data_IF_265761656714
#
_entry.id   IF_265761656714
#
_cell.length_a   1.000
_cell.length_b   1.000
_cell.length_c   1.000
_cell.angle_alpha   90.00
_cell.angle_beta   90.00
_cell.angle_gamma   90.00
#
_symmetry.space_group_name_H-M   'P 1'
#
loop_
_entity.id
_entity.type
_entity.pdbx_description
1 polymer ?
#
# COMPACT_ATOMS: atom_id res chain seq x y z
N UNK A 1 -22.05 19.86 16.82
CA UNK A 1 -22.73 18.87 16.76
C UNK A 1 -22.43 18.05 16.03
N UNK A 2 -21.84 16.52 16.39
CA UNK A 2 -21.52 15.64 16.05
C UNK A 2 -22.83 14.43 15.83
N UNK A 3 -23.62 14.20 14.89
CA UNK A 3 -24.62 13.52 14.83
C UNK A 3 -24.75 12.23 14.74
N UNK A 4 -24.71 11.88 16.31
CA UNK A 4 -24.89 10.44 16.54
C UNK A 4 -26.75 9.82 16.57
N UNK A 5 -26.48 8.65 16.34
CA UNK A 5 -28.09 8.38 16.59
C UNK A 5 -28.71 7.54 17.56
N UNK A 6 -29.47 7.58 18.22
CA UNK A 6 -30.03 7.11 19.25
C UNK A 6 -29.31 5.51 20.17
N UNK A 7 -28.33 4.93 18.85
CA UNK A 7 -27.99 3.59 19.41
C UNK A 7 -26.41 4.24 19.71
N UNK A 8 -25.81 5.66 19.26
CA UNK A 8 -24.64 6.62 19.79
C UNK A 8 -23.80 5.90 18.52
N UNK A 9 -24.24 5.86 17.63
CA UNK A 9 -23.21 5.39 16.32
C UNK A 9 -23.20 6.90 15.46
N UNK A 10 -22.10 7.25 15.43
CA UNK A 10 -21.75 8.77 15.08
C UNK A 10 -21.98 8.51 13.28
N UNK A 11 -22.11 9.57 12.75
CA UNK A 11 -21.84 9.97 11.18
C UNK A 11 -20.41 10.11 11.19
N UNK A 12 -19.62 8.96 10.22
CA UNK A 12 -17.95 8.91 10.09
C UNK A 12 -18.14 9.98 9.26
N UNK A 13 -16.93 10.48 9.36
CA UNK A 13 -16.20 11.35 7.83
C UNK A 13 -15.70 9.75 7.09
N UNK A 14 -15.13 10.44 5.64
CA UNK A 14 -14.44 9.85 4.86
C UNK A 14 -12.76 8.99 5.46
N UNK A 15 -12.72 7.80 5.49
CA UNK A 15 -11.59 7.24 6.38
C UNK A 15 -11.91 6.42 7.58
N UNK A 16 -12.66 6.90 8.38
CA UNK A 16 -12.70 6.63 9.68
C UNK A 16 -14.01 6.01 10.17
N UNK A 17 -13.86 5.01 11.23
CA UNK A 17 -15.32 4.36 11.74
C UNK A 17 -15.84 3.69 12.54
N UNK A 18 -16.12 2.93 13.03
CA UNK A 18 -16.56 3.00 15.03
C UNK A 18 -17.86 3.46 15.06
N UNK A 19 -18.35 3.11 16.23
CA UNK A 19 -19.21 3.65 16.91
C UNK A 19 -19.36 5.34 17.05
N UNK A 20 -17.62 5.62 17.67
CA UNK A 20 -17.34 7.30 17.65
C UNK A 20 -16.63 7.08 16.78
N UNK A 21 -16.36 7.04 15.62
CA UNK A 21 -15.79 7.01 14.58
C UNK A 21 -14.01 7.93 14.96
N UNK A 22 -13.58 7.11 15.84
CA UNK A 22 -12.44 6.62 16.62
C UNK A 22 -11.20 5.47 16.12
N UNK A 23 -11.95 4.84 15.27
CA UNK A 23 -11.09 3.71 14.25
C UNK A 23 -10.60 4.26 12.36
N UNK A 24 -9.29 3.80 12.02
CA UNK A 24 -9.30 3.84 10.66
C UNK A 24 -10.00 2.61 9.62
N UNK A 25 -11.27 3.09 8.82
CA UNK A 25 -11.37 2.27 8.01
C UNK A 25 -10.75 1.41 7.57
N UNK A 26 -10.98 0.30 6.66
CA UNK A 26 -9.75 -0.18 5.98
C UNK A 26 -9.48 0.54 4.64
N UNK A 27 -8.15 0.24 4.57
CA UNK A 27 -7.57 0.90 3.74
C UNK A 27 -6.76 2.37 4.14
N UNK A 28 -6.77 2.45 5.09
CA UNK A 28 -6.28 3.78 6.11
C UNK A 28 -5.47 3.65 6.86
N UNK A 29 -4.50 4.46 7.48
CA UNK A 29 -4.01 4.43 8.25
C UNK A 29 -3.57 5.28 9.62
N UNK A 30 -3.41 5.44 10.65
CA UNK A 30 -2.95 6.52 11.65
C UNK A 30 -1.81 7.35 10.73
N UNK A 31 -2.29 8.62 10.44
CA UNK A 31 -0.73 9.17 10.21
C UNK A 31 -0.09 10.29 11.11
N UNK A 32 -1.08 10.28 12.37
CA UNK A 32 -1.13 10.89 13.45
C UNK A 32 -1.99 10.63 14.58
N UNK A 33 -2.34 10.40 15.78
CA UNK A 33 -3.29 10.50 16.99
C UNK A 33 -4.44 10.85 16.34
N UNK A 34 -4.92 11.42 15.16
CA UNK A 34 -6.31 11.95 15.19
C UNK A 34 -6.71 12.20 13.34
N UNK A 35 -6.03 11.58 12.77
CA UNK A 35 -6.17 11.82 11.10
C UNK A 35 -5.93 10.72 10.78
N UNK A 36 -6.68 9.51 9.90
CA UNK A 36 -6.61 8.65 9.04
C UNK A 36 -6.05 9.58 7.71
N UNK A 37 -5.23 8.94 7.24
CA UNK A 37 -4.72 8.72 5.57
C UNK A 37 -4.78 7.54 4.77
N UNK A 38 -5.58 7.79 3.79
CA UNK A 38 -5.45 6.47 2.56
C UNK A 38 -3.68 5.75 2.54
N UNK A 39 -3.92 4.18 2.50
CA UNK A 39 -2.65 3.51 2.35
C UNK A 39 -1.97 4.23 1.11
N UNK A 40 -0.77 4.46 0.73
CA UNK A 40 -0.14 4.72 -0.11
C UNK A 40 0.60 3.53 -1.22
N UNK A 41 -0.03 2.80 -1.57
CA UNK A 41 0.41 1.24 -2.06
C UNK A 41 1.04 1.51 -3.54
N UNK A 42 1.05 2.69 -3.94
CA UNK A 42 1.60 2.63 -5.41
C UNK A 42 0.38 1.80 -6.40
N UNK A 43 -0.63 1.64 -5.98
CA UNK A 43 -2.20 0.74 -6.46
C UNK A 43 -1.58 -0.66 -6.71
N UNK A 44 -0.23 -1.20 -6.21
CA UNK A 44 -0.12 -2.45 -5.81
C UNK A 44 -0.91 -2.82 -4.42
N UNK A 45 -1.53 -2.63 -3.58
CA UNK A 45 -1.91 -2.60 -2.63
C UNK A 45 -2.90 -2.06 -2.01
N UNK A 46 -3.86 -2.29 -1.37
CA UNK A 46 -5.34 -1.83 -0.99
C UNK A 46 -4.92 -1.85 0.55
N UNK A 47 -4.36 -2.29 0.92
CA UNK A 47 -4.36 -2.61 2.50
C UNK A 47 -3.09 -2.33 3.14
N UNK A 48 -2.77 -1.52 4.13
CA UNK A 48 -1.42 -1.31 4.59
C UNK A 48 -1.87 -1.91 6.56
N UNK A 49 -0.44 -1.61 7.01
CA UNK A 49 -0.37 -1.89 8.24
C UNK A 49 -1.09 -0.35 9.19
N UNK A 50 -2.05 -0.32 10.14
CA UNK A 50 -2.96 0.66 10.54
C UNK A 50 -2.33 1.56 11.58
N UNK A 51 -1.06 1.14 11.94
CA UNK A 51 0.19 2.29 12.98
C UNK A 51 1.47 2.85 12.45
N UNK A 52 1.83 2.48 11.01
CA UNK A 52 2.70 2.75 9.86
C UNK A 52 2.36 3.02 9.11
N UNK A 53 1.54 2.81 7.68
CA UNK A 53 1.02 2.81 6.75
C UNK A 53 1.85 1.63 5.67
N UNK A 54 2.64 1.17 6.55
CA UNK A 54 3.46 -0.11 5.67
C UNK A 54 2.56 -0.85 5.20
N UNK A 55 2.80 -0.95 3.72
CA UNK A 55 1.72 -2.01 2.53
C UNK A 55 2.01 -3.43 2.88
N UNK A 56 0.61 -3.65 3.00
CA UNK A 56 0.18 -5.72 3.12
C UNK A 56 0.38 -5.91 1.62
N UNK A 57 1.18 -6.72 1.60
CA UNK A 57 0.74 -8.22 0.38
C UNK A 57 0.87 -7.47 -1.17
N UNK A 58 2.27 -7.00 -0.94
CA UNK A 58 2.38 -6.11 -2.61
C UNK A 58 1.76 -7.04 -3.59
N UNK A 59 1.37 -6.60 -4.62
CA UNK A 59 0.88 -7.26 -5.87
C UNK A 59 2.34 -7.25 -6.89
N UNK A 60 1.80 -7.66 -7.94
CA UNK A 60 2.28 -7.51 -9.71
C UNK A 60 4.24 -7.43 -9.05
N UNK A 61 4.72 -8.10 -8.18
CA UNK A 61 5.92 -8.46 -8.07
C UNK A 61 6.28 -7.81 -7.27
N UNK A 62 5.99 -6.64 -7.24
CA UNK A 62 6.45 -5.22 -5.98
C UNK A 62 7.02 -5.67 -4.70
N UNK A 63 7.62 -5.12 -3.59
CA UNK A 63 7.98 -5.14 -2.81
C UNK A 63 8.31 -3.33 -2.49
N UNK A 64 9.04 -3.36 -1.09
CA UNK A 64 9.20 -2.30 -0.41
C UNK A 64 7.70 -1.56 0.63
N UNK A 65 8.20 -0.76 1.53
CA UNK A 65 7.27 0.06 2.39
C UNK A 65 6.09 0.06 2.01
N UNK A 66 5.42 0.86 0.44
CA UNK A 66 4.78 1.33 -0.35
C UNK A 66 4.57 0.69 -1.75
N UNK A 67 5.10 -0.49 -1.80
CA UNK A 67 5.46 -0.76 -2.37
C UNK A 67 5.96 -0.57 -4.43
N UNK A 68 7.20 0.17 -4.21
CA UNK A 68 7.29 1.17 -4.82
C UNK A 68 8.91 0.31 -5.74
N UNK A 69 9.31 -0.73 -4.60
CA UNK A 69 10.36 -1.92 -5.42
C UNK A 69 9.51 -3.17 -6.60
N UNK A 70 10.85 -2.97 -7.44
CA UNK A 70 10.17 -4.02 -7.59
C UNK A 70 10.95 -5.82 -6.82
N UNK A 71 10.10 -6.81 -6.96
CA UNK A 71 10.98 -8.01 -6.15
C UNK A 71 12.26 -8.29 -7.07
N UNK A 72 13.06 -9.32 -6.08
CA UNK A 72 14.56 -9.77 -6.77
C UNK A 72 14.13 -10.56 -8.23
N UNK A 73 14.84 -10.39 -9.27
CA UNK A 73 14.43 -10.76 -10.16
C UNK A 73 13.80 -10.27 -11.39
N UNK A 74 12.67 -8.50 -11.27
CA UNK A 74 12.13 -8.33 -11.60
C UNK A 74 13.22 -6.51 -11.90
N UNK A 75 12.79 -5.76 -13.09
CA UNK A 75 13.04 -4.31 -13.29
C UNK A 75 11.89 -3.60 -13.16
N UNK A 76 11.96 -2.14 -12.82
CA UNK A 76 10.71 -1.59 -13.51
C UNK A 76 10.68 -0.83 -14.60
N UNK A 77 9.84 -1.12 -15.31
CA UNK A 77 9.58 -0.63 -16.82
C UNK A 77 9.56 0.93 -16.79
N UNK A 78 9.71 2.46 -17.08
CA UNK A 78 9.08 3.59 -17.24
C UNK A 78 7.48 3.48 -17.55
N UNK A 79 7.21 1.93 -18.97
CA UNK A 79 6.17 2.17 -19.55
C UNK A 79 5.72 1.09 -19.96
N UNK A 80 4.71 0.46 -19.17
CA UNK A 80 3.86 1.08 -17.90
C UNK A 80 4.34 1.34 -16.96
N UNK A 81 4.27 2.57 -16.30
CA UNK A 81 4.99 3.38 -15.02
C UNK A 81 4.68 2.50 -13.72
N UNK A 82 5.74 2.11 -13.49
CA UNK A 82 6.06 1.27 -11.93
C UNK A 82 5.24 -0.39 -12.04
N UNK A 83 5.78 -0.55 -13.83
CA UNK A 83 5.13 -2.29 -13.72
C UNK A 83 6.78 -3.15 -13.88
N UNK A 84 6.36 -4.04 -13.15
CA UNK A 84 7.91 -4.64 -12.51
C UNK A 84 7.79 -6.02 -14.20
N UNK A 85 8.89 -6.42 -14.76
CA UNK A 85 9.08 -7.06 -15.49
C UNK A 85 10.45 -8.04 -14.95
N UNK A 86 9.92 -9.39 -15.71
CA UNK A 86 11.21 -10.67 -15.17
C UNK A 86 11.98 -10.06 -16.25
N UNK A 87 13.87 -9.80 -15.48
CA UNK A 87 14.50 -9.47 -15.63
C UNK A 87 15.12 -10.67 -16.73
N UNK A 88 15.28 -10.16 -18.10
CA UNK A 88 15.84 -11.56 -19.59
C UNK A 88 17.51 -12.10 -19.30
N UNK A 89 17.32 -12.78 -17.72
CA UNK A 89 18.53 -13.05 -17.43
C UNK A 89 18.92 -14.42 -17.96
N UNK A 90 20.00 -15.17 -18.72
CA UNK A 90 20.30 -16.32 -18.62
C UNK A 90 19.75 -17.07 -17.46
N UNK A 91 18.38 -18.44 -17.02
CA UNK A 91 18.74 -19.13 -16.10
C UNK A 91 20.23 -20.37 -15.59
N UNK A 92 20.92 -20.48 -16.90
CA UNK A 92 21.72 -21.08 -17.00
C UNK A 92 23.04 -20.32 -16.63
N UNK A 93 23.27 -19.04 -17.00
CA UNK A 93 24.88 -18.48 -16.82
C UNK A 93 24.44 -17.17 -16.07
N UNK A 94 23.47 -17.23 -14.92
CA UNK A 94 23.13 -15.89 -14.45
C UNK A 94 22.19 -16.22 -12.86
N UNK A 95 22.60 -15.37 -12.35
CA UNK A 95 21.93 -16.00 -10.81
C UNK A 95 20.76 -14.88 -10.92
N UNK A 96 20.06 -14.46 -11.87
CA UNK A 96 18.64 -14.16 -12.19
C UNK A 96 18.39 -12.72 -11.24
N UNK A 97 20.02 -11.98 -10.82
CA UNK A 97 19.52 -10.55 -10.14
C UNK A 97 20.25 -9.68 -11.43
N UNK A 98 19.10 -8.83 -11.82
CA UNK A 98 19.55 -7.97 -12.83
C UNK A 98 19.79 -6.47 -11.91
N UNK A 99 20.64 -5.53 -12.17
CA UNK A 99 20.37 -4.05 -11.77
C UNK A 99 20.46 -3.34 -13.60
N UNK A 100 19.64 -3.36 -14.12
CA UNK A 100 19.32 -2.02 -14.87
C UNK A 100 19.38 -0.50 -14.33
N UNK A 101 20.09 -0.12 -14.98
CA UNK A 101 20.99 1.46 -14.52
C UNK A 101 20.23 2.32 -14.96
N UNK A 102 19.49 3.63 -14.61
CA UNK A 102 19.03 4.44 -15.23
C UNK A 102 19.88 5.02 -15.98
#
# INVERSE_FOLDING_TARGET
SARCDDSGKCQCKVGVTGLKCDECSDGYYWFNDTTCQPCQCNNHSKTCEISTGICMRCQDNTKGNYCELCKDGFYSSTHPAHTCHRCPCSTVASTGTCRIQP
#
